data_IF_759549847049
#
_entry.id   IF_759549847049
#
_cell.length_a   1.000
_cell.length_b   1.000
_cell.length_c   1.000
_cell.angle_alpha   90.00
_cell.angle_beta   90.00
_cell.angle_gamma   90.00
#
_symmetry.space_group_name_H-M   'P 1'
#
loop_
_entity.id
_entity.type
_entity.pdbx_description
1 polymer ?
#
# COMPACT_ATOMS: atom_id res chain seq x y z
N UNK A 1 -1.36 19.47 -7.66
CA UNK A 1 -0.75 19.26 -6.78
C UNK A 1 0.27 18.13 -6.86
N UNK A 2 1.12 17.81 -6.14
CA UNK A 2 1.43 16.68 -6.24
C UNK A 2 1.65 16.09 -5.02
N UNK A 3 1.65 15.21 -5.37
CA UNK A 3 1.48 13.88 -4.01
C UNK A 3 3.02 14.35 -3.17
N UNK A 4 2.45 14.68 -1.90
CA UNK A 4 3.95 14.52 -1.16
C UNK A 4 4.14 13.27 -0.40
N UNK A 5 4.67 12.48 -0.62
CA UNK A 5 4.90 11.44 0.41
C UNK A 5 5.57 11.28 1.50
N UNK A 6 6.75 12.54 1.33
CA UNK A 6 7.10 12.92 2.43
C UNK A 6 6.47 13.76 3.36
N UNK A 7 5.27 14.47 3.73
CA UNK A 7 4.74 15.10 4.52
C UNK A 7 3.40 14.34 4.73
N UNK A 8 3.53 12.70 4.40
CA UNK A 8 2.26 11.97 5.06
C UNK A 8 3.33 10.99 5.99
N UNK A 9 2.29 11.80 7.03
CA UNK A 9 3.17 11.12 8.54
C UNK A 9 2.36 9.53 8.47
N UNK A 10 3.31 8.79 8.65
CA UNK A 10 2.71 7.31 8.83
C UNK A 10 2.51 7.13 10.50
N UNK A 11 2.60 7.94 10.74
CA UNK A 11 2.44 7.95 12.56
C UNK A 11 1.01 8.05 13.03
N UNK A 12 -0.05 8.61 11.76
CA UNK A 12 -1.34 8.43 11.80
C UNK A 12 -2.20 6.96 11.87
N UNK A 13 -1.01 6.39 10.44
CA UNK A 13 -1.46 5.36 10.20
C UNK A 13 -0.81 4.41 11.26
N UNK A 14 -0.46 4.34 12.03
CA UNK A 14 -0.21 3.62 12.90
C UNK A 14 -1.17 3.42 14.14
N UNK A 15 -1.69 4.06 14.19
CA UNK A 15 -2.71 4.12 14.93
C UNK A 15 -3.43 3.05 14.70
N UNK A 16 -3.34 2.48 13.48
CA UNK A 16 -4.63 1.61 13.16
C UNK A 16 -3.73 0.40 13.49
N UNK A 17 -2.66 0.19 14.02
CA UNK A 17 -1.96 -1.05 13.60
C UNK A 17 -3.01 -2.13 14.23
N UNK A 18 -2.64 -3.38 13.56
CA UNK A 18 -4.10 -4.79 14.20
C UNK A 18 -3.12 -6.27 13.45
N UNK A 19 -3.39 -7.16 14.54
CA UNK A 19 -2.97 -8.04 14.64
C UNK A 19 -3.77 -9.10 13.26
N UNK A 20 -4.95 -8.68 13.30
CA UNK A 20 -5.71 -9.10 12.11
C UNK A 20 -6.34 -8.91 11.07
N UNK A 21 -7.03 -8.69 10.31
CA UNK A 21 -7.50 -7.96 9.38
C UNK A 21 -8.73 -7.62 9.53
N UNK A 22 -9.40 -9.01 10.49
CA UNK A 22 -10.75 -8.62 10.77
C UNK A 22 -10.97 -7.49 11.86
N UNK A 23 -9.56 -7.42 12.60
CA UNK A 23 -10.20 -6.67 14.19
C UNK A 23 -10.00 -4.71 13.41
N UNK A 24 -9.07 -5.12 12.35
CA UNK A 24 -8.34 -4.09 11.76
C UNK A 24 -9.72 -2.87 11.23
N UNK A 25 -9.56 -1.20 11.81
CA UNK A 25 -10.00 -0.02 11.18
C UNK A 25 -9.99 -0.16 9.90
N UNK A 26 -10.50 -1.10 9.24
CA UNK A 26 -9.84 -0.51 7.80
C UNK A 26 -9.77 1.06 7.19
N UNK A 27 -11.38 1.43 7.44
CA UNK A 27 -11.88 2.86 6.89
C UNK A 27 -11.00 3.85 7.42
N UNK A 28 -10.80 3.78 8.87
CA UNK A 28 -9.93 4.62 9.65
C UNK A 28 -8.60 4.91 9.18
N UNK A 29 -7.91 3.50 8.70
CA UNK A 29 -6.63 3.07 8.36
C UNK A 29 -6.31 4.07 6.92
N UNK A 30 -7.30 3.62 6.10
CA UNK A 30 -6.93 4.37 4.55
C UNK A 30 -7.48 5.54 4.50
N UNK A 31 -7.97 6.01 5.10
CA UNK A 31 -8.23 7.65 5.13
C UNK A 31 -6.76 8.26 5.58
N UNK A 32 -6.29 7.43 5.95
CA UNK A 32 -4.48 8.33 6.54
C UNK A 32 -3.87 8.33 4.80
N UNK A 33 -3.89 7.68 4.27
CA UNK A 33 -3.35 6.71 3.44
C UNK A 33 -3.63 7.17 1.78
N UNK A 34 -2.51 7.92 0.98
CA UNK A 34 -2.49 8.35 -0.22
C UNK A 34 -3.95 8.13 -0.87
N UNK A 35 -4.42 8.95 -1.58
CA UNK A 35 -5.52 8.78 -2.34
C UNK A 35 -6.64 8.54 -2.09
N UNK A 36 -7.41 8.67 -0.69
CA UNK A 36 -8.30 8.61 0.23
C UNK A 36 -9.19 9.47 -0.23
N UNK A 37 -8.87 10.19 -0.83
CA UNK A 37 -10.06 11.15 -1.51
C UNK A 37 -10.93 10.83 -2.87
N UNK A 38 -9.97 10.01 -3.51
CA UNK A 38 -10.51 9.07 -4.68
C UNK A 38 -10.95 7.89 -3.95
N UNK A 39 -11.06 7.63 -2.79
CA UNK A 39 -11.59 5.66 -2.51
C UNK A 39 -12.69 5.92 -2.23
N UNK A 40 -13.06 4.65 -3.12
CA UNK A 40 -14.49 4.45 -3.11
C UNK A 40 -15.48 3.50 -2.48
N UNK A 41 -14.23 2.78 -1.37
CA UNK A 41 -14.98 1.44 -0.61
C UNK A 41 -14.20 0.30 -0.71
N UNK A 42 -14.50 -0.27 0.31
CA UNK A 42 -13.23 -1.47 0.53
C UNK A 42 -14.07 -2.76 0.99
N UNK A 43 -13.70 -3.87 1.02
CA UNK A 43 -13.89 -5.34 1.58
C UNK A 43 -12.78 -5.83 1.98
N UNK A 44 -13.50 -6.55 2.96
CA UNK A 44 -12.47 -8.15 3.68
C UNK A 44 -12.92 -9.02 3.36
N UNK A 45 -12.02 -9.88 3.00
CA UNK A 45 -12.35 -11.17 2.92
C UNK A 45 -11.36 -12.50 3.55
N UNK A 46 -11.21 -13.03 4.84
CA UNK A 46 -10.29 -13.67 5.42
C UNK A 46 -8.80 -12.54 5.62
N UNK A 47 -8.30 -13.14 4.95
CA UNK A 47 -6.70 -12.21 5.12
C UNK A 47 -6.61 -11.54 3.82
N UNK A 48 -7.52 -10.98 3.05
CA UNK A 48 -7.44 -10.60 1.71
C UNK A 48 -8.64 -8.95 1.71
N UNK A 49 -8.02 -8.39 1.43
CA UNK A 49 -8.45 -6.71 1.41
C UNK A 49 -8.72 -6.69 -0.04
N UNK A 50 -10.33 -5.73 -0.65
CA UNK A 50 -9.81 -5.38 -2.04
C UNK A 50 -10.50 -3.85 -1.79
N UNK A 51 -9.72 -3.03 -2.21
CA UNK A 51 -9.74 -1.50 -1.68
C UNK A 51 -9.96 -0.92 -3.44
N UNK A 52 -10.99 -0.39 -3.26
CA UNK A 52 -11.46 0.21 -4.91
C UNK A 52 -11.35 1.84 -4.96
N UNK A 53 -10.73 2.45 -5.84
CA UNK A 53 -10.50 4.15 -6.05
C UNK A 53 -11.26 4.33 -7.70
N UNK A 54 -11.59 5.72 -7.71
CA UNK A 54 -12.07 6.33 -9.06
C UNK A 54 -10.60 6.01 -9.86
N UNK A 55 -11.28 5.63 -11.19
CA UNK A 55 -10.01 5.65 -12.14
C UNK A 55 -8.90 6.70 -12.09
N UNK A 56 -7.47 6.37 -12.07
CA UNK A 56 -6.57 7.31 -11.94
C UNK A 56 -5.62 7.16 -13.39
N UNK A 57 -6.13 8.12 -14.25
CA UNK A 57 -4.83 7.94 -15.69
C UNK A 57 -3.28 8.19 -15.88
N UNK A 58 -2.95 8.92 -14.57
CA UNK A 58 -1.69 8.70 -14.16
C UNK A 58 -0.93 7.37 -13.83
N UNK A 59 -0.41 7.01 -14.75
CA UNK A 59 0.13 5.61 -14.00
C UNK A 59 1.11 5.40 -13.20
N UNK A 60 2.15 6.31 -13.65
CA UNK A 60 3.31 6.37 -12.38
C UNK A 60 2.44 6.70 -10.66
N UNK A 61 1.39 7.61 -10.79
CA UNK A 61 1.17 8.39 -9.69
C UNK A 61 0.38 6.74 -9.25
N UNK A 62 -0.39 6.47 -10.09
CA UNK A 62 -1.06 5.22 -9.41
C UNK A 62 0.00 4.15 -8.88
N UNK A 63 1.03 3.88 -9.51
CA UNK A 63 2.09 2.86 -9.08
C UNK A 63 2.76 3.20 -7.95
N UNK A 64 2.78 4.75 -7.40
CA UNK A 64 3.21 5.25 -6.10
C UNK A 64 2.30 5.14 -4.87
N UNK A 65 1.45 5.22 -5.52
CA UNK A 65 -0.09 4.95 -4.17
C UNK A 65 -0.09 3.34 -4.14
N UNK A 66 -0.07 2.76 -5.28
CA UNK A 66 -0.07 0.92 -4.85
C UNK A 66 0.73 0.73 -4.32
N UNK A 67 2.17 0.72 -4.15
CA UNK A 67 3.65 0.54 -3.52
C UNK A 67 3.22 1.23 -1.92
N UNK A 68 3.18 2.51 -2.13
CA UNK A 68 3.21 3.29 -0.25
C UNK A 68 2.26 2.19 0.05
N UNK A 69 0.35 2.54 -0.34
CA UNK A 69 -0.15 1.78 0.24
C UNK A 69 -0.28 0.42 0.77
N UNK A 70 0.76 -0.67 -0.03
CA UNK A 70 0.75 -1.65 0.17
C UNK A 70 1.36 -1.87 1.13
N UNK A 71 2.65 -1.35 1.59
CA UNK A 71 3.58 -1.42 2.43
C UNK A 71 3.23 -1.30 3.48
N UNK A 72 2.35 -0.11 3.60
CA UNK A 72 1.96 0.40 5.11
C UNK A 72 0.92 -0.67 5.44
N UNK A 73 -0.22 -1.09 4.51
CA UNK A 73 -1.08 -1.93 5.30
C UNK A 73 -0.50 -3.18 5.64
N UNK A 74 0.56 -3.54 4.63
CA UNK A 74 1.06 -4.97 5.10
C UNK A 74 1.82 -4.87 6.53
N UNK A 75 2.49 -3.62 6.65
CA UNK A 75 3.37 -3.64 7.86
C UNK A 75 2.37 -3.22 9.02
N UNK A 76 1.46 -2.39 8.91
CA UNK A 76 0.39 -2.30 9.83
C UNK A 76 -1.06 -3.53 10.70
N UNK A 77 -0.79 -4.46 9.38
CA UNK A 77 -1.81 -5.36 9.80
C UNK A 77 -1.03 -6.90 9.66
N UNK A 78 -0.74 -7.82 10.66
CA UNK A 78 -0.38 -8.56 10.69
C UNK A 78 -0.51 -9.73 10.02
N UNK A 79 -1.94 -10.10 10.21
CA UNK A 79 -2.27 -11.32 9.18
C UNK A 79 -2.66 -11.30 8.18
N UNK A 80 -2.51 -9.70 7.47
CA UNK A 80 -3.17 -9.17 5.67
C UNK A 80 -1.83 -9.84 5.04
N UNK A 81 -2.62 -10.66 3.61
CA UNK A 81 -1.79 -11.98 2.75
C UNK A 81 -1.93 -11.24 1.29
N UNK A 82 -3.17 -10.60 1.10
CA UNK A 82 -3.11 -10.10 -0.17
C UNK A 82 -4.17 -9.01 -0.19
N UNK A 83 -3.82 -8.17 -1.09
CA UNK A 83 -3.94 -6.44 -1.45
C UNK A 83 -4.95 -6.21 -3.17
N UNK A 84 -5.93 -6.29 -2.83
CA UNK A 84 -6.69 -6.18 -4.62
C UNK A 84 -6.88 -4.79 -4.81
N UNK A 85 -5.87 -4.29 -5.53
CA UNK A 85 -6.47 -2.14 -5.71
C UNK A 85 -6.59 -2.29 -7.00
N UNK A 86 -8.35 -1.71 -6.31
CA UNK A 86 -9.43 -1.68 -7.87
C UNK A 86 -9.19 -0.20 -8.43
N UNK A 87 -8.77 0.54 -9.69
CA UNK A 87 -9.12 1.81 -10.64
C UNK A 87 -10.24 1.93 -11.70
N UNK A 88 -11.21 1.90 -11.66
CA UNK A 88 -12.11 1.63 -12.61
C UNK A 88 -12.45 0.20 -12.58
N UNK A 89 -11.28 -0.39 -13.89
CA UNK A 89 -11.43 -1.48 -14.62
C UNK A 89 -10.30 -2.31 -14.22
N UNK A 90 -9.09 -1.61 -13.81
CA UNK A 90 -8.11 -2.45 -13.43
C UNK A 90 -7.71 -2.69 -11.61
N UNK A 91 -7.36 -4.09 -12.11
CA UNK A 91 -7.25 -4.66 -10.74
C UNK A 91 -5.57 -5.33 -10.55
N UNK A 92 -5.24 -4.45 -9.55
CA UNK A 92 -3.80 -4.86 -8.74
C UNK A 92 -3.78 -5.78 -8.07
N UNK A 93 -3.35 -6.92 -7.76
CA UNK A 93 -3.14 -7.23 -6.56
C UNK A 93 -1.42 -8.07 -6.12
N UNK A 94 -1.69 -7.36 -4.73
CA UNK A 94 -0.27 -7.47 -3.99
C UNK A 94 -0.55 -8.43 -3.12
N UNK A 95 0.98 -9.07 -3.03
CA UNK A 95 1.14 -10.68 -2.16
C UNK A 95 2.05 -9.81 -0.96
N UNK A 96 1.46 -10.47 0.04
CA UNK A 96 2.91 -9.70 1.49
C UNK A 96 4.15 -10.24 1.13
N UNK A 97 4.61 -11.20 0.22
CA UNK A 97 5.69 -11.86 -0.20
C UNK A 97 6.10 -10.87 -0.98
N UNK A 98 5.78 -10.48 -1.87
CA UNK A 98 6.33 -9.49 -3.11
C UNK A 98 6.28 -8.27 -2.09
N UNK A 99 6.03 -7.83 -1.13
CA UNK A 99 6.23 -6.30 -0.58
C UNK A 99 7.42 -6.83 0.36
N UNK A 100 7.47 -7.79 1.05
CA UNK A 100 8.84 -8.53 2.01
C UNK A 100 10.05 -8.08 1.06
N UNK A 101 9.55 -8.87 0.13
CA UNK A 101 10.43 -8.82 -0.85
C UNK A 101 11.62 -7.60 -1.60
N UNK A 102 10.96 -6.82 -1.03
CA UNK A 102 11.10 -5.48 -1.47
C UNK A 102 12.09 -4.39 -0.66
N UNK A 103 12.56 -4.97 0.44
CA UNK A 103 13.51 -4.29 1.70
C UNK A 103 13.75 -5.31 2.26
N UNK A 104 14.99 -4.96 2.48
CA UNK A 104 15.91 -5.73 3.72
C UNK A 104 15.55 -6.30 4.96
N UNK A 105 14.90 -5.51 5.42
CA UNK A 105 14.03 -5.92 6.99
C UNK A 105 12.85 -5.26 7.09
N UNK A 106 11.90 -6.02 6.65
CA UNK A 106 10.86 -5.54 6.85
C UNK A 106 9.85 -5.30 8.05
N UNK A 107 10.44 -6.20 9.47
CA UNK A 107 9.84 -5.77 10.07
C UNK A 107 10.45 -4.24 11.27
N UNK A 108 11.69 -3.65 10.52
CA UNK A 108 12.12 -2.34 10.60
C UNK A 108 11.09 -1.18 9.82
N UNK A 109 10.67 -1.65 8.69
CA UNK A 109 9.82 -0.40 7.85
C UNK A 109 9.52 0.17 8.22
N UNK A 110 8.37 0.17 9.41
CA UNK A 110 8.09 1.30 10.28
C UNK A 110 9.25 2.25 10.50
N UNK A 111 9.57 1.96 11.25
CA UNK A 111 10.75 3.00 12.31
C UNK A 111 11.78 3.33 10.96
N UNK A 112 11.85 2.72 9.83
CA UNK A 112 12.36 3.83 8.67
C UNK A 112 11.81 4.07 7.55
N UNK A 113 10.69 4.40 7.64
CA UNK A 113 9.73 4.62 6.94
C UNK A 113 9.62 6.03 6.10
N UNK A 114 10.32 6.82 6.17
CA UNK A 114 10.62 7.82 5.86
C UNK A 114 11.93 8.08 5.05
N UNK A 115 12.91 7.11 5.07
CA UNK A 115 13.94 7.02 4.38
C UNK A 115 13.62 5.70 3.14
N UNK A 116 13.03 4.66 3.62
CA UNK A 116 12.99 3.89 2.73
C UNK A 116 11.55 3.34 2.17
N UNK A 117 10.39 4.64 2.31
CA UNK A 117 9.55 4.21 1.43
C UNK A 117 9.00 5.99 1.38
N UNK A 118 8.72 6.55 2.12
CA UNK A 118 7.97 7.94 1.62
C UNK A 118 8.98 8.65 0.26
N UNK A 119 10.71 8.73 0.84
CA UNK A 119 11.48 9.18 0.28
C UNK A 119 11.67 8.92 -1.19
N UNK A 120 11.81 7.38 -1.02
CA UNK A 120 11.46 6.63 -2.46
C UNK A 120 10.36 6.98 -3.27
N UNK A 121 9.43 7.49 -3.16
CA UNK A 121 8.24 7.78 -3.55
C UNK A 121 8.43 8.67 -4.92
N UNK A 122 9.62 9.53 -4.77
CA UNK A 122 10.05 10.57 -5.61
C UNK A 122 10.41 9.96 -6.73
N UNK A 123 11.22 9.12 -6.72
CA UNK A 123 12.10 8.62 -7.22
C UNK A 123 11.36 7.15 -8.42
N UNK A 124 10.97 7.42 -9.74
CA UNK A 124 10.16 6.69 -10.42
C UNK A 124 10.24 5.67 -10.70
N UNK A 125 11.91 5.42 -11.16
CA UNK A 125 12.25 4.18 -10.84
C UNK A 125 12.44 3.11 -10.05
N UNK A 126 12.45 3.80 -9.02
CA UNK A 126 12.25 2.61 -7.83
C UNK A 126 10.96 2.21 -7.85
N UNK A 127 9.70 3.36 -7.97
CA UNK A 127 8.30 3.06 -7.76
C UNK A 127 7.93 1.78 -8.87
N UNK A 128 8.99 2.01 -9.90
CA UNK A 128 8.06 1.23 -11.01
C UNK A 128 8.86 -0.28 -10.62
N UNK A 129 9.91 -0.46 -10.09
CA UNK A 129 10.49 -1.89 -9.87
C UNK A 129 10.02 -2.45 -8.35
N UNK A 130 10.00 -1.49 -7.73
CA UNK A 130 9.34 -2.02 -6.50
C UNK A 130 7.65 -2.64 -7.00
N UNK A 131 6.52 -1.66 -7.84
CA UNK A 131 5.57 -2.50 -8.27
C UNK A 131 5.48 -3.52 -9.25
N UNK A 132 6.66 -3.67 -9.76
CA UNK A 132 6.72 -5.03 -10.87
C UNK A 132 7.24 -5.96 -9.80
N UNK A 133 8.03 -5.37 -8.50
CA UNK A 133 8.14 -6.97 -7.86
C UNK A 133 7.00 -7.60 -6.86
N UNK A 134 6.82 -6.26 -6.24
CA UNK A 134 5.35 -6.51 -5.40
C UNK A 134 3.82 -7.25 -6.15
N UNK A 135 4.00 -7.03 -7.86
CA UNK A 135 2.69 -7.31 -8.53
C UNK A 135 2.71 -8.58 -9.25
N UNK A 136 4.54 -8.97 -8.71
CA UNK A 136 4.56 -10.41 -9.92
C UNK A 136 3.88 -11.57 -9.05
N UNK A 137 3.31 -12.33 -10.08
CA UNK A 137 2.29 -13.15 -9.50
C UNK A 137 3.34 -14.75 -9.31
N UNK A 138 3.44 -15.12 -8.52
CA UNK A 138 4.43 -16.04 -8.47
C UNK A 138 3.45 -17.32 -9.00
N UNK A 139 3.37 -17.34 -9.18
CA UNK A 139 3.44 -18.52 -9.30
C UNK A 139 3.91 -18.02 -10.54
N UNK A 140 4.18 -17.86 -10.71
CA UNK A 140 4.37 -18.17 -11.97
C UNK A 140 5.65 -18.04 -11.83
#
# INVERSE_FOLDING_TARGET
AQNDYLQNDISEAVKYKSETVEKCDLNGLLKTLPGAAAQLGFSKDGDSVTVSYSENADTTKKHAEIVYNATAMFALTDDLREINFVYGNDVVTVLRAGVVGCYDDFTQILNEWQMKVSYEMRNSETVETRFSKMTETNGK
#
